data_IF_704868477523
#
_entry.id   IF_704868477523
#
_cell.length_a   1.000
_cell.length_b   1.000
_cell.length_c   1.000
_cell.angle_alpha   90.00
_cell.angle_beta   90.00
_cell.angle_gamma   90.00
#
_symmetry.space_group_name_H-M   'P 1'
#
loop_
_entity.id
_entity.type
_entity.pdbx_description
1 polymer ?
#
# COMPACT_ATOMS: atom_id res chain seq x y z
N UNK A 1 -4.34 -21.36 -55.03
CA UNK A 1 -3.50 -22.35 -53.42
C UNK A 1 -3.24 -21.05 -52.04
N UNK A 2 -4.08 -20.85 -51.74
CA UNK A 2 -3.97 -19.54 -50.62
C UNK A 2 -3.21 -19.57 -48.93
N UNK A 3 -1.93 -19.88 -49.21
CA UNK A 3 -1.81 -20.21 -47.99
C UNK A 3 -1.52 -19.16 -47.03
N UNK A 4 -2.63 -19.49 -45.92
CA UNK A 4 -3.15 -18.79 -44.76
C UNK A 4 -1.78 -18.43 -44.24
N UNK A 5 -1.06 -17.45 -43.62
CA UNK A 5 -0.67 -16.82 -42.45
C UNK A 5 -1.03 -17.12 -40.92
N UNK A 6 -0.11 -18.05 -40.26
CA UNK A 6 -0.98 -18.49 -38.81
C UNK A 6 -0.46 -17.30 -38.31
N UNK A 7 -1.42 -16.95 -37.29
CA UNK A 7 -1.46 -15.72 -36.05
C UNK A 7 0.15 -15.93 -35.23
N UNK A 8 0.61 -15.21 -35.48
CA UNK A 8 1.93 -15.04 -34.03
C UNK A 8 1.21 -14.14 -33.16
N UNK A 9 0.87 -15.40 -32.29
CA UNK A 9 0.57 -15.50 -30.95
C UNK A 9 1.79 -14.41 -30.39
N UNK A 10 2.00 -13.33 -30.58
CA UNK A 10 3.08 -12.68 -29.60
C UNK A 10 3.03 -12.81 -27.62
N UNK A 11 3.58 -13.68 -27.54
CA UNK A 11 3.46 -14.39 -26.32
C UNK A 11 3.98 -13.61 -25.39
N UNK A 12 3.61 -12.61 -24.32
CA UNK A 12 4.81 -11.10 -24.15
C UNK A 12 4.86 -12.19 -22.40
N UNK A 13 6.27 -12.40 -22.59
CA UNK A 13 6.54 -13.25 -21.17
C UNK A 13 7.10 -12.28 -19.56
N UNK A 14 5.83 -11.85 -19.35
CA UNK A 14 5.83 -10.94 -17.90
C UNK A 14 6.85 -12.23 -16.75
N UNK A 15 7.72 -11.60 -16.43
CA UNK A 15 8.65 -12.09 -15.51
C UNK A 15 8.31 -12.36 -14.00
N UNK A 16 8.52 -13.46 -13.41
CA UNK A 16 7.83 -13.14 -11.84
C UNK A 16 8.42 -12.78 -11.17
N UNK A 17 6.90 -11.28 -10.66
CA UNK A 17 7.33 -10.34 -9.84
C UNK A 17 7.58 -10.96 -8.46
N UNK A 18 8.72 -10.77 -7.62
CA UNK A 18 9.58 -11.24 -6.41
C UNK A 18 8.35 -10.37 -5.47
N UNK A 19 7.70 -11.39 -4.22
CA UNK A 19 6.87 -10.54 -3.17
C UNK A 19 7.41 -9.15 -2.66
N UNK A 20 6.53 -8.47 -2.86
CA UNK A 20 6.69 -7.14 -2.48
C UNK A 20 6.42 -7.19 -0.51
N UNK A 21 7.53 -6.27 0.04
CA UNK A 21 7.59 -6.70 1.54
C UNK A 21 6.09 -5.94 2.40
N UNK A 22 5.74 -4.84 1.42
CA UNK A 22 4.30 -4.58 2.09
C UNK A 22 3.17 -5.84 1.45
N UNK A 23 2.82 -6.35 2.14
CA UNK A 23 1.44 -7.26 2.22
C UNK A 23 0.34 -6.68 2.65
N UNK A 24 -0.88 -6.31 1.86
CA UNK A 24 -1.80 -5.27 2.63
C UNK A 24 -3.00 -5.89 3.44
N UNK A 25 -2.87 -5.23 4.50
CA UNK A 25 -4.34 -5.88 5.72
C UNK A 25 -4.85 -4.77 6.34
N UNK A 26 -5.71 -4.79 6.22
CA UNK A 26 -6.77 -3.74 6.96
C UNK A 26 -6.56 -3.61 8.37
N UNK A 27 -6.52 -4.66 8.84
CA UNK A 27 -6.44 -5.57 10.08
C UNK A 27 -5.45 -4.79 10.82
N UNK A 28 -4.14 -5.65 9.94
CA UNK A 28 -2.99 -5.13 10.67
C UNK A 28 -3.06 -3.53 10.71
N UNK A 29 -2.96 -2.63 10.09
CA UNK A 29 -3.00 -1.33 9.83
C UNK A 29 -3.12 -0.79 10.45
N UNK A 30 -4.53 -0.97 11.17
CA UNK A 30 -5.67 -0.27 11.98
C UNK A 30 -5.10 -0.24 13.38
N UNK A 31 -4.39 -1.85 13.52
CA UNK A 31 -4.00 -1.91 15.11
C UNK A 31 -2.82 -1.07 15.27
N UNK A 32 -1.83 -1.64 14.33
CA UNK A 32 -0.52 -0.91 14.15
C UNK A 32 -0.25 0.96 13.96
N UNK A 33 -1.22 1.25 13.49
CA UNK A 33 -0.60 2.25 12.45
C UNK A 33 -2.21 3.37 12.94
N UNK A 34 -3.47 3.17 13.68
CA UNK A 34 -4.52 4.01 13.83
C UNK A 34 -4.29 4.36 14.89
N UNK A 35 -5.52 5.42 14.90
CA UNK A 35 -5.72 6.42 15.79
C UNK A 35 -5.44 6.06 17.12
N UNK A 36 -6.34 5.06 17.36
CA UNK A 36 -6.57 4.50 19.11
C UNK A 36 -5.25 4.02 19.62
N UNK A 37 -3.93 3.51 18.58
CA UNK A 37 -3.29 3.49 19.04
C UNK A 37 -1.99 4.47 19.04
N UNK A 38 -2.10 5.99 18.41
CA UNK A 38 -1.30 6.97 18.17
C UNK A 38 -1.65 7.57 19.94
N UNK A 39 -3.02 7.62 20.29
CA UNK A 39 -3.93 8.47 21.59
C UNK A 39 -3.28 7.31 22.43
N UNK A 40 -2.73 6.04 22.70
CA UNK A 40 -2.62 5.39 23.64
C UNK A 40 -1.36 5.62 24.62
N UNK A 41 -0.42 6.52 23.78
CA UNK A 41 0.99 6.36 24.11
C UNK A 41 1.52 7.91 24.54
N UNK A 42 2.46 8.53 25.12
CA UNK A 42 2.49 9.93 25.29
C UNK A 42 3.35 10.14 23.82
N UNK A 43 4.17 9.34 23.59
CA UNK A 43 4.46 9.76 22.15
C UNK A 43 3.74 10.08 20.84
N UNK A 44 2.74 8.77 20.76
CA UNK A 44 1.71 9.21 19.95
C UNK A 44 0.51 9.91 20.18
N UNK A 45 0.43 10.53 21.28
CA UNK A 45 -0.24 11.96 20.73
C UNK A 45 0.45 12.75 20.76
N UNK A 46 2.29 12.97 21.29
CA UNK A 46 3.08 14.09 20.31
C UNK A 46 2.79 14.13 18.85
N UNK A 47 2.96 13.27 18.34
CA UNK A 47 3.21 12.84 16.99
C UNK A 47 1.58 13.65 16.72
N UNK A 48 0.18 13.33 17.10
CA UNK A 48 -0.61 13.72 16.79
C UNK A 48 -0.97 15.29 16.48
N UNK A 49 -0.69 15.75 17.87
CA UNK A 49 -0.07 17.26 17.67
C UNK A 49 0.95 17.64 17.30
N UNK A 50 1.52 17.11 16.54
CA UNK A 50 2.59 17.57 15.56
C UNK A 50 2.15 17.78 14.01
N UNK A 51 1.31 16.55 13.22
CA UNK A 51 0.83 16.47 12.31
C UNK A 51 -0.74 17.50 12.71
N UNK A 52 -1.22 18.19 13.82
CA UNK A 52 -2.43 18.93 13.65
C UNK A 52 -1.90 20.10 13.31
N UNK A 53 -0.44 20.55 14.04
CA UNK A 53 0.29 21.71 13.64
C UNK A 53 0.32 22.23 12.51
N UNK A 54 1.02 21.18 11.81
CA UNK A 54 1.46 21.16 10.35
C UNK A 54 0.46 21.11 8.95
N UNK A 55 -1.11 20.66 9.98
CA UNK A 55 -2.74 21.16 9.03
C UNK A 55 -2.46 20.20 8.15
N UNK A 56 -2.07 18.88 8.53
CA UNK A 56 -2.34 18.03 7.79
C UNK A 56 -4.13 17.18 8.09
N UNK A 57 -4.53 17.14 6.68
CA UNK A 57 -5.96 16.37 6.26
C UNK A 57 -5.94 15.36 6.82
N UNK A 58 -5.05 14.40 6.48
CA UNK A 58 -5.41 12.90 6.96
C UNK A 58 -3.83 12.43 8.40
N UNK A 59 -4.55 12.49 9.71
CA UNK A 59 -3.42 12.49 11.00
C UNK A 59 -3.07 11.17 10.88
N UNK A 60 -3.69 10.09 10.73
CA UNK A 60 -3.24 8.67 10.90
C UNK A 60 -3.86 7.97 10.36
N UNK A 61 -3.26 6.87 9.83
CA UNK A 61 -3.91 5.66 8.91
C UNK A 61 -5.22 5.18 8.67
#
# INVERSE_FOLDING_TARGET
MCVKRPWAHHQAWSPPVSKRTFQPNNRRRAKTHGFRLRMRTRAGRAILAARRRKGREKLSA
#
